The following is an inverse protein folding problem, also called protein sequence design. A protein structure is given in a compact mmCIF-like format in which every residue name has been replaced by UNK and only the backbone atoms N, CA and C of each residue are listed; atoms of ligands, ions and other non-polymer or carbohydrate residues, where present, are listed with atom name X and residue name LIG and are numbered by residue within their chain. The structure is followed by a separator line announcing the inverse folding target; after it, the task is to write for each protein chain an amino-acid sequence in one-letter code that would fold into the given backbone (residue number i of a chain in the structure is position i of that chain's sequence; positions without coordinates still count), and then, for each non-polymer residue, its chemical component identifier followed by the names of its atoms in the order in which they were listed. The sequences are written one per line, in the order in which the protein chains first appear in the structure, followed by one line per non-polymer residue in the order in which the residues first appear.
data_IF_061936555380
#
_entry.id   IF_061936555380
#
_cell.length_a   1.000
_cell.length_b   1.000
_cell.length_c   1.000
_cell.angle_alpha   90.00
_cell.angle_beta   90.00
_cell.angle_gamma   90.00
#
_symmetry.space_group_name_H-M   'P 1'
#
loop_
_entity.id
_entity.type
_entity.pdbx_description
1 polymer ?
#
# COMPACT_ATOMS: atom_id res chain seq x y z
N UNK A 1 -3.99 -11.66 18.09
CA UNK A 1 -3.91 -11.18 16.99
C UNK A 1 -2.77 -9.86 17.23
N UNK A 2 -1.43 -10.02 16.00
CA UNK A 2 -0.39 -8.83 16.01
C UNK A 2 -1.22 -7.81 16.55
N UNK A 3 -0.82 -6.63 16.82
CA UNK A 3 -0.06 -5.47 17.08
C UNK A 3 -0.70 -4.81 15.68
N UNK A 4 0.23 -5.19 14.75
CA UNK A 4 0.45 -4.91 13.09
C UNK A 4 -0.92 -4.55 12.57
N UNK A 5 -1.71 -5.88 12.69
CA UNK A 5 -3.15 -6.13 11.99
C UNK A 5 -4.24 -5.31 12.46
N UNK A 6 -4.20 -4.86 13.67
CA UNK A 6 -5.11 -3.40 14.26
C UNK A 6 -4.47 -2.35 13.36
N UNK A 7 -3.09 -1.89 13.81
CA UNK A 7 -2.81 -0.24 12.88
C UNK A 7 -2.96 -0.78 11.37
N UNK A 8 -2.77 -1.57 10.88
CA UNK A 8 -2.69 -1.73 9.60
C UNK A 8 -4.52 -1.75 9.20
N UNK A 9 -5.15 -2.14 10.07
CA UNK A 9 -6.96 -2.03 9.84
C UNK A 9 -7.07 -0.58 10.27
N UNK A 10 -6.89 -0.04 10.98
CA UNK A 10 -6.72 1.52 10.94
C UNK A 10 -6.65 2.32 10.07
N UNK A 11 -5.17 2.19 9.83
CA UNK A 11 -4.63 2.97 8.37
C UNK A 11 -5.56 2.93 7.09
N UNK A 12 -5.64 1.81 6.99
CA UNK A 12 -7.02 1.79 5.63
C UNK A 12 -7.99 2.38 5.95
N UNK A 13 -8.83 2.55 7.28
CA UNK A 13 -9.72 3.08 7.15
C UNK A 13 -9.83 4.40 7.40
N UNK A 14 -8.54 4.77 7.77
CA UNK A 14 -8.32 6.33 7.88
C UNK A 14 -8.56 7.26 6.51
N UNK A 15 -8.04 6.51 5.20
CA UNK A 15 -8.53 7.54 4.07
C UNK A 15 -9.23 6.38 3.12
N UNK A 16 -9.84 7.10 2.24
CA UNK A 16 -10.40 6.47 1.12
C UNK A 16 -9.60 5.62 -0.30
N UNK A 17 -8.03 6.52 0.13
CA UNK A 17 -6.93 5.34 -1.32
C UNK A 17 -5.71 5.45 -0.18
N UNK A 18 -5.29 4.29 0.26
CA UNK A 18 -3.67 4.06 1.35
C UNK A 18 -3.19 2.81 0.37
N UNK A 19 -1.80 3.16 -0.15
CA UNK A 19 -0.65 2.48 -1.04
C UNK A 19 0.46 2.17 0.44
N UNK A 20 0.53 1.18 0.50
CA UNK A 20 1.56 0.54 1.29
C UNK A 20 2.78 0.16 0.08
N UNK A 21 4.07 1.09 -0.01
CA UNK A 21 4.54 1.03 -1.19
C UNK A 21 6.17 1.15 -0.43
N UNK A 22 7.55 0.63 -0.55
CA UNK A 22 8.43 0.48 -0.41
C UNK A 22 9.13 2.05 -0.66
N UNK A 23 9.92 2.77 -0.11
CA UNK A 23 10.09 4.17 -0.03
C UNK A 23 8.60 5.29 0.32
N UNK A 24 8.70 6.25 -0.48
CA UNK A 24 7.88 7.19 -0.35
C UNK A 24 7.45 7.79 -2.16
N UNK A 25 6.16 7.97 -2.56
CA UNK A 25 6.01 8.86 -3.37
C UNK A 25 6.82 9.45 -4.35
N UNK A 26 7.75 10.32 -3.39
CA UNK A 26 8.80 11.45 -4.15
C UNK A 26 9.84 9.96 -4.41
N UNK A 27 10.46 9.38 -3.35
CA UNK A 27 11.33 8.56 -3.49
C UNK A 27 10.97 6.92 -3.66
N UNK A 28 10.76 6.46 -4.27
CA UNK A 28 10.21 5.03 -4.81
C UNK A 28 11.21 4.13 -4.33
N UNK A 29 11.51 3.07 -3.73
CA UNK A 29 12.50 2.12 -3.94
C UNK A 29 12.50 0.96 -4.34
N UNK A 30 11.65 0.90 -4.76
CA UNK A 30 11.21 -0.55 -5.85
C UNK A 30 10.48 -0.32 -7.26
N UNK A 31 10.36 -0.07 -8.30
CA UNK A 31 10.16 -0.39 -9.35
C UNK A 31 8.74 -0.74 -9.50
N UNK A 32 7.89 -1.91 -8.68
CA UNK A 32 6.52 -1.82 -8.49
C UNK A 32 5.95 -0.44 -7.35
N UNK A 33 6.45 -0.27 -6.47
CA UNK A 33 6.16 1.03 -5.94
C UNK A 33 6.24 2.17 -6.90
N UNK A 34 7.42 2.08 -8.03
CA UNK A 34 7.26 3.75 -8.65
C UNK A 34 6.18 3.56 -9.67
N UNK A 35 5.80 2.50 -10.09
CA UNK A 35 4.69 1.95 -11.23
C UNK A 35 3.43 2.21 -10.59
N UNK A 36 3.11 1.39 -9.21
CA UNK A 36 1.99 2.07 -8.41
C UNK A 36 1.40 3.61 -8.13
N UNK A 37 2.58 4.48 -7.88
CA UNK A 37 2.59 5.80 -7.44
C UNK A 37 2.34 6.78 -9.05
N UNK A 38 2.89 6.00 -9.82
CA UNK A 38 2.73 6.74 -11.87
C UNK A 38 1.36 6.78 -11.96
N UNK A 39 0.65 5.49 -11.48
CA UNK A 39 -0.17 5.29 -11.79
C UNK A 39 -1.55 6.22 -11.14
N UNK A 40 -1.43 6.20 -10.21
CA UNK A 40 -2.20 7.09 -8.97
C UNK A 40 -2.17 9.04 -9.49
N UNK A 41 -0.86 8.65 -9.53
CA UNK A 41 -0.64 10.65 -10.18
C UNK A 41 -1.30 10.64 -11.71
N UNK A 42 -1.18 9.89 -12.31
CA UNK A 42 -1.80 9.98 -13.93
C UNK A 42 -3.34 9.74 -13.54
N UNK A 43 -3.92 9.07 -12.95
CA UNK A 43 -5.18 9.16 -12.84
C UNK A 43 -5.48 10.31 -12.14
N UNK A 44 -4.98 11.54 -10.89
CA UNK A 44 -4.81 12.85 -10.48
C UNK A 44 -6.01 12.13 -9.06
N UNK A 45 -5.43 11.23 -8.33
CA UNK A 45 -5.92 10.33 -7.08
C UNK A 45 -5.38 10.89 -5.89
N UNK A 46 -5.71 11.28 -4.92
CA UNK A 46 -5.38 11.98 -3.91
C UNK A 46 -5.15 10.42 -2.83
N UNK A 47 -4.22 9.85 -2.64
CA UNK A 47 -3.94 8.85 -1.45
C UNK A 47 -2.82 9.02 -0.55
N UNK A 48 -3.07 8.25 0.48
CA UNK A 48 -1.97 8.21 1.67
C UNK A 48 -1.10 6.82 1.17
N UNK A 49 -0.10 7.25 1.51
CA UNK A 49 1.09 6.21 1.52
C UNK A 49 2.06 5.98 2.83
N UNK A 50 2.35 4.54 2.95
CA UNK A 50 2.83 3.80 3.64
C UNK A 50 4.16 3.30 3.07
N UNK A 51 5.39 4.06 3.77
CA UNK A 51 6.85 3.37 3.32
C UNK A 51 7.21 2.03 4.43
N UNK A 52 6.65 0.80 3.94
CA UNK A 52 6.91 -0.23 4.56
C UNK A 52 8.26 -0.87 4.90
N UNK A 53 9.69 0.26 4.31
CA UNK A 53 10.56 -0.43 5.23
C UNK A 53 11.13 0.43 6.00
N UNK A 54 10.56 1.41 6.62
CA UNK A 54 10.28 2.02 8.28
C UNK A 54 9.78 0.88 8.96
N UNK A 55 8.71 0.15 8.84
CA UNK A 55 8.25 -1.06 9.81
C UNK A 55 7.94 -1.83 9.64
N UNK A 56 8.96 -2.71 9.98
CA UNK A 56 9.09 -4.54 9.39
C UNK A 56 7.98 -4.90 9.48
N UNK A 57 6.94 -4.53 11.05
CA UNK A 57 5.80 -5.75 11.39
C UNK A 57 4.90 -4.79 10.52
N UNK A 58 4.44 -3.38 10.18
CA UNK A 58 3.42 -3.44 8.69
C UNK A 58 4.10 -4.06 7.49
N UNK A 59 5.41 -4.22 7.50
CA UNK A 59 5.84 -4.63 6.12
C UNK A 59 5.31 -6.38 5.62
N UNK A 60 5.42 -7.37 6.92
CA UNK A 60 5.19 -8.25 7.49
C UNK A 60 3.60 -8.26 7.21
N UNK A 61 2.95 -7.77 8.27
CA UNK A 61 1.38 -7.56 8.47
C UNK A 61 0.75 -7.84 7.65
N UNK A 62 1.18 -6.70 6.39
CA UNK A 62 0.40 -5.99 5.40
C UNK A 62 0.29 -7.49 4.24
N UNK A 63 1.02 -7.88 4.00
CA UNK A 63 1.41 -9.54 3.40
C UNK A 63 -0.10 -10.71 3.99
N UNK A 64 -0.13 -10.74 5.41
CA UNK A 64 -0.77 -11.46 6.17
C UNK A 64 -2.24 -11.34 5.86
N UNK A 65 -2.61 -9.56 6.06
CA UNK A 65 -3.55 -9.08 6.10
C UNK A 65 -4.49 -9.00 4.80
N UNK A 66 -3.67 -9.07 3.91
CA UNK A 66 -4.26 -9.01 2.66
C UNK A 66 -4.46 -10.36 1.75
N UNK A 67 -4.16 -11.40 2.59
CA UNK A 67 -3.52 -12.59 2.06
C UNK A 67 -2.77 -12.44 0.76
N UNK A 68 -1.70 -11.38 0.57
CA UNK A 68 -1.11 -11.04 -0.69
C UNK A 68 0.34 -10.95 -0.30
N UNK A 69 1.25 -12.21 -0.88
CA UNK A 69 2.62 -12.39 -0.92
C UNK A 69 3.59 -10.73 -1.19
N UNK A 70 3.08 -9.98 -2.10
CA UNK A 70 4.24 -8.62 -2.86
C UNK A 70 3.58 -7.36 -2.12
N UNK A 71 4.33 -6.14 -2.46
CA UNK A 71 4.25 -4.97 -2.18
C UNK A 71 4.65 -4.16 -3.28
N UNK A 72 3.96 -3.35 -4.23
CA UNK A 72 2.65 -2.49 -3.58
C UNK A 72 1.54 -3.04 -2.94
N UNK A 73 1.03 -2.64 -1.87
CA UNK A 73 -0.41 -2.69 -2.32
C UNK A 73 -1.27 -1.75 -2.01
N UNK A 74 -2.90 -1.64 -2.76
CA UNK A 74 -3.51 -0.42 -2.81
C UNK A 74 -4.61 -1.02 -2.44
N UNK A 75 -5.10 -0.44 -1.42
CA UNK A 75 -6.47 -0.24 -0.66
C UNK A 75 -7.44 1.27 -1.20
N UNK A 76 -8.81 0.61 -1.40
CA UNK A 76 -9.73 1.54 -1.57
C UNK A 76 -10.70 1.51 -0.99
N UNK A 77 -11.07 2.30 -0.53
CA UNK A 77 -12.19 2.71 0.86
C UNK A 77 -12.40 1.42 1.55
N UNK A 78 -11.20 0.76 2.20
CA UNK A 78 -10.81 -0.38 2.93
C UNK A 78 -10.55 -1.48 3.07
N UNK A 79 -11.04 -1.48 1.54
CA UNK A 79 -10.92 -3.03 0.61
C UNK A 79 -9.81 -3.02 -0.19
N UNK A 80 -9.25 -4.28 -0.38
CA UNK A 80 -7.78 -4.56 -0.79
C UNK A 80 -8.06 -4.77 -2.45
N UNK A 81 -7.51 -3.97 -3.17
CA UNK A 81 -7.55 -3.56 -4.73
C UNK A 81 -6.40 -4.78 -5.33
N UNK A 82 -5.70 -4.57 -5.19
CA UNK A 82 -4.04 -5.42 -5.86
C UNK A 82 -3.04 -4.45 -5.45
N UNK A 83 -2.07 -5.54 -6.32
CA UNK A 83 -0.47 -4.81 -5.89
C UNK A 83 -0.31 -3.84 -7.41
N UNK A 84 0.17 -4.01 -8.24
CA UNK A 84 1.06 -2.62 -9.24
C UNK A 84 0.56 -2.67 -10.67
N UNK A 85 0.91 -4.96 -10.67
CA UNK A 85 0.32 -5.35 -11.77
C UNK A 85 -1.29 -5.07 -11.91
N UNK A 86 -2.29 -5.75 -11.05
CA UNK A 86 -3.92 -5.16 -10.93
C UNK A 86 -4.37 -3.69 -11.50
N UNK A 87 -3.24 -2.66 -10.97
CA UNK A 87 -3.40 -1.54 -11.22
C UNK A 87 -2.93 -0.72 -12.61
N UNK A 88 -2.83 -1.93 -13.24
CA UNK A 88 -2.63 -1.77 -14.69
C UNK A 88 -3.53 -2.20 -15.99
N UNK A 89 -4.22 -3.08 -15.24
CA UNK A 89 -5.36 -3.53 -15.76
C UNK A 89 -6.75 -2.40 -15.79
#
# INVERSE_FOLDING_TARGET
MSDAHGRIGEIVKSSDVVLFMKGTPLFPQCGFSSRAVAILDHLNVAYESVDVLQDMDVRQGIKTFSDWPTIPQLYVKGEFVGGSDIMME
#
